data_IF_905654733747
#
_entry.id   IF_905654733747
#
_cell.length_a   1.000
_cell.length_b   1.000
_cell.length_c   1.000
_cell.angle_alpha   90.00
_cell.angle_beta   90.00
_cell.angle_gamma   90.00
#
_symmetry.space_group_name_H-M   'P 1'
#
loop_
_entity.id
_entity.type
_entity.pdbx_description
1 polymer ?
#
# COMPACT_ATOMS: atom_id res chain seq x y z
N UNK A 1 18.91 -63.02 26.86
CA UNK A 1 16.73 -62.44 26.03
C UNK A 1 16.66 -61.11 25.90
N UNK A 2 17.06 -60.24 25.64
CA UNK A 2 16.44 -59.77 24.03
C UNK A 2 15.00 -59.13 24.39
N UNK A 3 15.11 -58.08 24.53
CA UNK A 3 13.72 -57.27 23.39
C UNK A 3 12.29 -57.10 23.93
N UNK A 4 11.58 -56.25 23.85
CA UNK A 4 11.54 -54.79 23.44
C UNK A 4 10.40 -53.87 24.14
N UNK A 5 10.72 -52.67 24.45
CA UNK A 5 9.57 -52.03 24.80
C UNK A 5 9.20 -51.70 23.66
N UNK A 6 8.20 -51.58 23.33
CA UNK A 6 7.56 -51.27 21.68
C UNK A 6 6.75 -49.72 22.69
N UNK A 7 7.05 -48.54 22.00
CA UNK A 7 5.90 -47.83 21.56
C UNK A 7 5.09 -47.44 20.30
N UNK A 8 4.28 -46.82 20.46
CA UNK A 8 3.72 -45.88 19.99
C UNK A 8 2.72 -45.58 20.49
N UNK A 9 1.99 -44.07 20.57
CA UNK A 9 1.65 -42.85 19.49
C UNK A 9 1.38 -41.73 19.78
N UNK A 10 1.84 -40.95 18.73
CA UNK A 10 1.82 -39.98 19.00
C UNK A 10 0.18 -39.56 18.59
N UNK A 11 -0.35 -38.55 18.82
CA UNK A 11 -1.69 -37.93 18.59
C UNK A 11 -1.73 -37.23 17.38
N UNK A 12 -2.21 -37.61 16.46
CA UNK A 12 -2.55 -37.32 14.65
C UNK A 12 -2.69 -35.77 14.57
N UNK A 13 -2.56 -35.26 14.52
CA UNK A 13 -3.11 -34.01 13.67
C UNK A 13 -4.24 -33.88 12.60
N UNK A 14 -5.27 -33.42 13.09
CA UNK A 14 -6.47 -33.40 11.83
C UNK A 14 -6.09 -32.63 10.69
N UNK A 15 -6.55 -33.17 9.71
CA UNK A 15 -6.28 -32.65 8.06
C UNK A 15 -7.37 -32.13 7.82
N UNK A 16 -6.79 -30.07 7.50
CA UNK A 16 -8.64 -29.42 7.19
C UNK A 16 -8.25 -29.33 5.80
N UNK A 17 -9.24 -29.82 4.76
CA UNK A 17 -9.29 -30.20 3.34
C UNK A 17 -10.40 -28.44 3.30
N UNK A 18 -9.62 -27.61 2.36
CA UNK A 18 -10.57 -26.49 2.36
C UNK A 18 -11.69 -26.67 1.17
N UNK A 19 -12.15 -26.05 1.39
CA UNK A 19 -13.27 -26.24 0.00
C UNK A 19 -13.14 -24.95 -1.37
N UNK A 20 -13.03 -25.16 -2.39
CA UNK A 20 -11.82 -24.44 -3.25
C UNK A 20 -14.05 -23.44 -4.68
N UNK A 21 -14.48 -24.33 -4.70
CA UNK A 21 -15.50 -23.42 -5.20
C UNK A 21 -16.14 -22.08 -3.67
N UNK A 22 -15.85 -22.92 -2.71
CA UNK A 22 -16.11 -21.58 -1.38
C UNK A 22 -14.75 -20.57 -1.61
N UNK A 23 -13.57 -20.44 -2.10
CA UNK A 23 -12.41 -19.75 -2.24
C UNK A 23 -12.94 -18.78 -2.99
N UNK A 24 -13.12 -19.62 -4.88
CA UNK A 24 -13.59 -18.81 -5.89
C UNK A 24 -14.74 -17.86 -5.73
N UNK A 25 -15.83 -18.30 -4.94
CA UNK A 25 -16.66 -17.07 -4.26
C UNK A 25 -16.33 -16.45 -3.56
N UNK A 26 -15.59 -15.98 -2.20
CA UNK A 26 -15.02 -15.32 -1.49
C UNK A 26 -13.93 -14.68 -2.09
N UNK A 27 -13.33 -15.01 -3.57
CA UNK A 27 -12.34 -14.04 -4.30
C UNK A 27 -13.38 -13.32 -4.80
N UNK A 28 -14.35 -13.72 -5.70
CA UNK A 28 -15.16 -12.81 -6.82
C UNK A 28 -15.66 -11.83 -6.05
N UNK A 29 -16.17 -12.35 -4.86
CA UNK A 29 -16.90 -10.73 -3.85
C UNK A 29 -15.93 -10.10 -3.36
N UNK A 30 -14.54 -10.14 -2.77
CA UNK A 30 -13.55 -9.58 -2.49
C UNK A 30 -13.37 -8.25 -3.61
N UNK A 31 -12.89 -8.65 -5.03
CA UNK A 31 -12.89 -8.07 -5.73
C UNK A 31 -14.06 -7.08 -6.26
N UNK A 32 -15.29 -7.18 -5.99
CA UNK A 32 -16.47 -6.60 -6.55
C UNK A 32 -16.28 -5.30 -5.44
N UNK A 33 -16.14 -6.02 -4.15
CA UNK A 33 -15.90 -4.87 -3.11
C UNK A 33 -14.57 -3.83 -3.07
N UNK A 34 -13.65 -4.50 -3.99
CA UNK A 34 -12.15 -3.66 -4.13
C UNK A 34 -12.59 -2.78 -5.40
N UNK A 35 -13.21 -3.24 -6.34
CA UNK A 35 -13.87 -2.17 -7.15
C UNK A 35 -15.22 -1.02 -6.85
N UNK A 36 -15.58 -1.41 -5.99
CA UNK A 36 -16.74 -0.28 -5.11
C UNK A 36 -16.23 0.45 -4.48
N UNK A 37 -14.77 0.48 -4.23
CA UNK A 37 -14.12 1.43 -2.57
C UNK A 37 -13.95 2.26 -3.38
N UNK A 38 -14.38 3.75 -3.04
CA UNK A 38 -13.90 5.12 -2.92
C UNK A 38 -12.39 5.89 -3.01
N UNK A 39 -11.55 6.33 -3.91
CA UNK A 39 -10.82 6.50 -3.47
C UNK A 39 -9.87 7.38 -2.17
N UNK A 40 -11.35 7.70 -1.80
CA UNK A 40 -10.84 8.70 0.02
C UNK A 40 -10.62 7.48 0.73
N UNK A 41 -10.98 6.22 0.29
CA UNK A 41 -10.93 5.04 1.27
C UNK A 41 -9.81 4.20 1.04
N UNK A 42 -9.20 4.44 -0.07
CA UNK A 42 -7.81 4.02 -0.37
C UNK A 42 -6.72 4.65 0.84
N UNK A 43 -6.13 4.46 1.70
CA UNK A 43 -5.05 4.71 2.46
C UNK A 43 -3.86 4.58 1.74
N UNK A 44 -2.32 5.56 1.76
CA UNK A 44 -1.41 4.97 1.69
C UNK A 44 -0.73 3.72 1.79
N UNK A 45 -1.07 2.99 2.27
CA UNK A 45 -0.80 1.39 2.85
C UNK A 45 -1.60 0.35 1.59
N UNK A 46 -2.56 0.76 0.49
CA UNK A 46 -2.91 0.38 -0.29
C UNK A 46 -2.27 0.38 -1.62
N UNK A 47 -1.49 1.51 -1.77
CA UNK A 47 -0.39 1.72 -2.46
C UNK A 47 0.65 0.95 -2.70
N UNK A 48 1.05 -0.03 -1.39
CA UNK A 48 2.26 -1.10 -0.93
C UNK A 48 2.24 -2.42 -1.83
N UNK A 49 0.93 -2.47 -1.50
CA UNK A 49 0.87 -3.93 -2.17
C UNK A 49 0.98 -4.05 -3.70
N UNK A 50 1.17 -2.69 -4.34
CA UNK A 50 1.98 -2.02 -5.71
C UNK A 50 3.28 -2.15 -6.30
N UNK A 51 4.14 -2.23 -5.28
CA UNK A 51 5.75 -2.02 -4.88
C UNK A 51 6.40 -3.38 -3.94
N UNK A 52 7.03 -4.54 -5.20
CA UNK A 52 7.79 -5.38 -4.48
C UNK A 52 9.17 -4.80 -3.76
N UNK A 53 9.46 -4.01 -3.56
CA UNK A 53 10.64 -3.29 -2.71
C UNK A 53 10.61 -2.10 -2.89
N UNK A 54 10.32 -1.49 -1.50
CA UNK A 54 10.03 -0.04 -0.74
C UNK A 54 10.76 0.50 0.03
N UNK A 55 11.53 -0.18 0.12
CA UNK A 55 12.91 -0.51 1.81
C UNK A 55 13.36 1.42 1.91
N UNK A 56 12.76 2.64 1.43
CA UNK A 56 13.31 3.95 1.17
C UNK A 56 11.89 5.02 0.91
N UNK A 57 10.99 4.49 0.87
CA UNK A 57 9.75 5.09 1.14
C UNK A 57 9.18 6.25 2.36
N UNK A 58 8.60 7.44 1.97
CA UNK A 58 8.05 8.15 3.27
C UNK A 58 6.85 8.64 3.01
N UNK A 59 6.51 9.11 4.05
CA UNK A 59 4.89 10.15 3.84
C UNK A 59 5.46 11.50 3.99
N UNK A 60 5.28 12.45 3.14
CA UNK A 60 5.60 14.04 3.19
C UNK A 60 4.52 15.00 2.52
N UNK A 61 4.16 15.57 4.12
CA UNK A 61 2.99 16.28 3.74
C UNK A 61 1.67 15.66 3.09
N UNK A 62 1.12 14.14 3.16
CA UNK A 62 0.29 12.96 3.15
C UNK A 62 0.81 13.09 1.70
N UNK A 63 1.34 13.10 0.89
CA UNK A 63 2.20 12.74 -0.29
C UNK A 63 3.13 11.16 -0.54
N UNK A 64 2.84 10.58 -0.84
CA UNK A 64 3.86 8.64 -0.72
C UNK A 64 5.02 9.14 -1.48
N UNK A 65 6.14 9.55 -0.66
CA UNK A 65 7.33 9.52 -1.66
C UNK A 65 8.03 7.72 -1.51
N UNK A 66 9.38 7.82 -2.52
CA UNK A 66 10.02 6.82 -2.47
C UNK A 66 11.03 7.06 -3.80
N UNK A 67 12.43 6.28 -3.26
CA UNK A 67 13.41 6.57 -4.49
C UNK A 67 13.36 4.85 -5.16
N UNK A 68 13.16 5.41 -6.21
CA UNK A 68 13.33 3.81 -7.00
C UNK A 68 14.94 4.15 -7.63
N UNK A 69 15.70 3.12 -6.80
CA UNK A 69 17.02 3.01 -6.98
C UNK A 69 17.48 1.68 -7.82
N UNK A 70 16.14 1.16 -8.30
CA UNK A 70 16.50 0.00 -8.99
C UNK A 70 16.45 -0.06 -10.47
N UNK A 71 15.47 1.05 -10.87
CA UNK A 71 15.04 1.12 -12.40
C UNK A 71 15.51 2.64 -12.84
N UNK A 72 14.96 3.70 -12.24
CA UNK A 72 15.44 5.17 -12.75
C UNK A 72 16.73 6.01 -12.14
N UNK A 73 16.87 5.99 -10.64
CA UNK A 73 17.76 6.47 -9.38
C UNK A 73 17.11 7.41 -9.09
N UNK A 74 15.76 8.00 -9.95
CA UNK A 74 14.88 9.09 -9.56
C UNK A 74 13.93 8.86 -7.67
N UNK A 75 14.05 9.95 -7.01
CA UNK A 75 13.26 10.50 -6.38
C UNK A 75 11.33 10.47 -7.10
N UNK A 76 10.58 9.51 -5.94
CA UNK A 76 9.54 9.89 -6.81
C UNK A 76 8.33 10.51 -5.77
N UNK A 77 6.81 11.07 -6.17
CA UNK A 77 6.04 11.40 -5.19
C UNK A 77 4.92 11.34 -5.81
N UNK A 78 3.78 10.41 -4.77
CA UNK A 78 2.15 10.09 -5.22
C UNK A 78 1.38 11.41 -4.28
N UNK A 79 0.65 12.04 -5.10
CA UNK A 79 -0.29 12.62 -4.68
C UNK A 79 -1.70 11.69 -4.41
N UNK A 80 -2.37 11.52 -3.31
CA UNK A 80 -3.33 10.58 -3.14
C UNK A 80 -4.67 11.73 -3.87
N UNK A 81 -4.37 13.00 -3.50
CA UNK A 81 -5.66 13.99 -3.41
C UNK A 81 -5.67 14.62 -4.91
N UNK A 82 -4.80 14.08 -6.19
CA UNK A 82 -5.08 15.19 -7.03
C UNK A 82 -5.06 13.32 -8.34
N UNK A 83 -4.14 12.69 -8.17
CA UNK A 83 -4.17 11.73 -8.61
C UNK A 83 -2.97 11.69 -9.41
N UNK A 84 -1.93 12.09 -8.99
CA UNK A 84 -0.31 12.70 -9.28
C UNK A 84 0.71 12.12 -9.21
N UNK A 85 1.98 11.49 -10.19
CA UNK A 85 2.94 11.03 -9.46
C UNK A 85 3.54 12.07 -10.10
N UNK A 86 4.99 12.28 -9.46
CA UNK A 86 5.91 13.27 -9.59
C UNK A 86 7.33 12.86 -9.14
N UNK A 87 8.10 12.96 -10.37
CA UNK A 87 9.45 12.75 -10.64
C UNK A 87 10.34 13.89 -10.68
N UNK A 88 11.46 13.24 -9.67
CA UNK A 88 12.58 14.41 -9.58
C UNK A 88 13.50 13.81 -9.40
N UNK A 89 14.67 14.48 -9.45
CA UNK A 89 16.40 14.02 -9.80
C UNK A 89 16.96 13.96 -8.35
N UNK A 90 16.40 14.51 -7.05
CA UNK A 90 16.69 14.41 -6.05
C UNK A 90 15.49 14.44 -4.95
N UNK A 91 15.40 14.25 -3.47
CA UNK A 91 14.86 14.20 -2.81
C UNK A 91 14.02 15.63 -2.12
N UNK A 92 15.33 16.82 -2.75
CA UNK A 92 15.03 18.05 -2.46
C UNK A 92 14.38 18.43 -3.14
N UNK A 93 14.36 18.34 -4.53
CA UNK A 93 13.63 18.55 -5.65
C UNK A 93 12.16 18.03 -5.49
N UNK A 94 11.64 16.65 -5.22
CA UNK A 94 10.73 16.45 -4.58
C UNK A 94 10.01 17.40 -3.95
N UNK A 95 10.20 17.12 -2.72
CA UNK A 95 9.63 17.67 -1.54
C UNK A 95 9.56 19.50 -1.93
N UNK A 96 10.74 20.05 -2.57
CA UNK A 96 10.24 21.67 -2.86
C UNK A 96 9.32 21.25 -3.99
N UNK A 97 8.75 20.60 -4.59
CA UNK A 97 7.57 20.61 -5.78
C UNK A 97 6.22 20.22 -4.77
N UNK A 98 6.41 19.39 -3.90
CA UNK A 98 5.53 19.13 -2.95
C UNK A 98 5.17 20.89 -2.22
N UNK A 99 6.09 20.81 -1.35
CA UNK A 99 5.45 22.43 -0.75
C UNK A 99 4.86 23.27 -1.83
N UNK A 100 5.28 23.73 -2.72
CA UNK A 100 4.75 24.27 -3.97
C UNK A 100 3.38 24.36 -3.94
N UNK A 101 2.77 22.99 -4.37
CA UNK A 101 1.68 22.32 -4.48
C UNK A 101 1.14 22.59 -3.23
N UNK A 102 1.03 22.25 -2.08
CA UNK A 102 0.79 22.16 -1.36
C UNK A 102 0.09 23.75 -0.62
N UNK A 103 1.21 24.31 -0.53
CA UNK A 103 1.19 25.90 -0.32
C UNK A 103 -0.02 26.36 -1.06
N UNK A 104 0.26 26.32 -2.35
CA UNK A 104 -0.99 26.92 -3.31
C UNK A 104 -2.46 26.36 -2.78
N UNK A 105 -2.54 25.00 -2.42
CA UNK A 105 -3.64 24.00 -2.40
C UNK A 105 -4.20 24.63 -1.08
N UNK A 106 -3.58 25.10 -0.21
CA UNK A 106 -3.93 25.92 1.52
C UNK A 106 -4.38 27.05 1.31
N UNK A 107 -3.39 28.15 0.36
CA UNK A 107 -4.03 29.04 0.11
C UNK A 107 -5.19 29.27 -0.81
N UNK A 108 -5.67 28.32 -1.72
CA UNK A 108 -6.82 28.27 -2.15
C UNK A 108 -8.03 28.02 -1.29
N UNK A 109 -7.87 27.06 -0.37
CA UNK A 109 -8.92 26.65 0.67
C UNK A 109 -8.82 27.98 1.52
N UNK A 110 -8.25 28.46 2.20
CA UNK A 110 -8.30 29.94 3.23
C UNK A 110 -9.53 30.87 2.09
N UNK A 111 -8.66 31.15 0.58
CA UNK A 111 -9.61 31.96 0.40
C UNK A 111 -10.80 31.37 -0.28
N UNK A 112 -10.86 30.46 -0.38
CA UNK A 112 -12.92 30.25 -0.24
C UNK A 112 -13.10 30.02 1.28
N UNK A 113 -12.39 29.69 2.11
CA UNK A 113 -13.46 30.15 3.42
C UNK A 113 -13.46 31.68 3.88
N UNK A 114 -13.01 32.57 3.55
CA UNK A 114 -13.31 34.11 3.67
C UNK A 114 -14.54 34.54 2.43
N UNK A 115 -14.67 33.82 2.00
CA UNK A 115 -16.01 34.48 1.06
C UNK A 115 -17.34 33.84 0.96
N UNK A 116 -17.24 32.86 2.27
CA UNK A 116 -18.89 32.39 2.90
C UNK A 116 -18.99 32.90 4.03
#
# INVERSE_FOLDING_TARGET
MKSTLYSPTATATKSDSVDADAIDACTALAWVELVALDDSALTGDDWLVLCDDIDSGEIYRGWFMWHDCEVSGNWEAYDHLSDRRFVAKSQVFAKSAIDSIENARNKAIAQLEFVI
#
